data_IF_206316117608
#
_entry.id   IF_206316117608
#
_cell.length_a   1.000
_cell.length_b   1.000
_cell.length_c   1.000
_cell.angle_alpha   90.00
_cell.angle_beta   90.00
_cell.angle_gamma   90.00
#
_symmetry.space_group_name_H-M   'P 1'
#
loop_
_entity.id
_entity.type
_entity.pdbx_description
1 polymer ?
#
# COMPACT_ATOMS: atom_id res chain seq x y z
N UNK A 1 1.83 17.67 -0.71
CA UNK A 1 0.38 17.50 0.37
C UNK A 1 0.71 16.02 1.16
N UNK A 2 0.28 16.33 2.35
CA UNK A 2 -0.10 15.25 3.52
C UNK A 2 -0.47 14.61 2.54
N UNK A 3 0.10 13.19 3.79
CA UNK A 3 -0.96 11.82 3.80
C UNK A 3 -1.86 12.14 5.14
N UNK A 4 -2.75 11.36 4.80
CA UNK A 4 -3.57 11.36 6.08
C UNK A 4 -2.69 10.27 6.87
N UNK A 5 -2.51 10.46 8.26
CA UNK A 5 -1.79 9.40 8.92
C UNK A 5 -2.90 8.44 9.56
N UNK A 6 -4.65 8.78 9.32
CA UNK A 6 -5.42 7.68 9.87
C UNK A 6 -5.89 7.26 8.20
N UNK A 7 -5.34 7.21 7.22
CA UNK A 7 -5.99 6.67 6.02
C UNK A 7 -6.22 5.16 5.73
N UNK A 8 -6.22 4.70 5.51
CA UNK A 8 -6.85 3.00 5.50
C UNK A 8 -5.99 2.49 4.09
N UNK A 9 -5.16 1.81 3.83
CA UNK A 9 -4.40 1.36 2.74
C UNK A 9 -5.00 0.18 2.21
N UNK A 10 -5.59 0.24 0.87
CA UNK A 10 -5.83 -1.31 0.35
C UNK A 10 -5.37 -1.39 -0.96
N UNK A 11 -5.39 -2.68 -1.06
CA UNK A 11 -4.77 -3.03 -2.57
C UNK A 11 -5.80 -2.52 -3.42
N UNK A 12 -6.03 -2.99 -4.69
CA UNK A 12 -6.48 -2.59 -5.95
C UNK A 12 -6.56 -4.27 -6.50
N UNK A 13 -8.55 -4.43 -6.81
CA UNK A 13 -8.66 -5.55 -6.81
C UNK A 13 -8.46 -6.06 -8.00
N UNK A 14 -7.89 -5.37 -9.30
CA UNK A 14 -7.43 -6.00 -10.03
C UNK A 14 -6.07 -6.19 -10.03
N UNK A 15 -4.76 -6.45 -9.14
CA UNK A 15 -3.82 -6.45 -9.15
C UNK A 15 -3.92 -8.00 -8.65
N UNK A 16 -3.09 -8.49 -9.46
CA UNK A 16 -2.62 -10.01 -8.86
C UNK A 16 -1.36 -10.43 -8.46
N UNK A 17 -0.72 -10.87 -7.06
CA UNK A 17 0.63 -10.74 -7.18
C UNK A 17 1.40 -12.18 -7.14
N UNK A 18 2.55 -11.98 -7.17
CA UNK A 18 3.44 -13.22 -7.67
C UNK A 18 4.75 -13.39 -6.53
N UNK A 19 4.70 -13.76 -5.46
CA UNK A 19 6.28 -13.43 -4.38
C UNK A 19 7.79 -14.49 -4.57
N UNK A 20 8.47 -14.02 -4.37
CA UNK A 20 9.66 -14.76 -4.60
C UNK A 20 10.80 -14.35 -3.75
N UNK A 21 12.14 -14.67 -3.66
CA UNK A 21 12.89 -14.24 -2.53
C UNK A 21 13.66 -13.02 -2.95
N UNK A 22 13.46 -12.78 -4.08
CA UNK A 22 13.66 -11.54 -4.23
C UNK A 22 13.08 -9.89 -4.51
N UNK A 23 11.82 -10.81 -4.38
CA UNK A 23 10.40 -9.48 -4.18
C UNK A 23 9.16 -10.28 -4.59
N UNK A 24 8.68 -9.17 -5.36
CA UNK A 24 7.33 -9.31 -6.25
C UNK A 24 6.93 -9.12 -7.57
N UNK A 25 6.20 -9.38 -8.34
CA UNK A 25 5.85 -8.92 -9.23
C UNK A 25 3.97 -9.13 -9.50
N UNK A 26 3.71 -7.99 -9.57
CA UNK A 26 2.54 -7.57 -9.86
C UNK A 26 2.31 -7.61 -10.84
N UNK A 27 0.95 -7.80 -11.47
CA UNK A 27 0.04 -7.99 -12.65
C UNK A 27 -1.35 -6.96 -12.33
N UNK A 28 -1.24 -5.90 -12.91
CA UNK A 28 -2.87 -5.06 -13.25
C UNK A 28 -3.47 -5.60 -14.55
N UNK A 29 -4.13 -6.29 -14.33
CA UNK A 29 -5.12 -7.19 -14.88
C UNK A 29 -6.11 -6.10 -15.97
N UNK A 30 -6.55 -4.84 -15.33
CA UNK A 30 -6.89 -3.89 -16.25
C UNK A 30 -6.63 -3.44 -17.24
N UNK A 31 -5.10 -2.93 -16.36
CA UNK A 31 -4.01 -2.04 -17.58
C UNK A 31 -3.15 -3.05 -18.43
N UNK A 32 -2.98 -4.39 -18.09
CA UNK A 32 -2.21 -5.25 -18.87
C UNK A 32 -0.22 -4.75 -18.52
N UNK A 33 -0.39 -4.17 -16.99
CA UNK A 33 1.09 -3.81 -16.77
C UNK A 33 1.23 -4.83 -15.80
N UNK A 34 2.82 -5.19 -15.76
CA UNK A 34 3.51 -5.57 -14.87
C UNK A 34 4.70 -4.95 -14.01
N UNK A 35 4.71 -4.99 -12.95
CA UNK A 35 5.55 -3.62 -12.12
C UNK A 35 6.74 -4.90 -10.63
N UNK A 36 7.73 -4.53 -10.67
CA UNK A 36 8.44 -5.36 -9.68
C UNK A 36 8.97 -4.85 -8.87
N UNK A 37 8.66 -5.72 -7.38
CA UNK A 37 8.75 -4.55 -6.41
C UNK A 37 10.07 -5.85 -5.68
N UNK A 38 10.90 -4.43 -5.11
CA UNK A 38 12.26 -5.17 -4.45
C UNK A 38 11.45 -6.02 -2.91
N UNK A 39 12.39 -6.53 -2.47
CA UNK A 39 12.01 -7.51 -0.94
C UNK A 39 11.43 -6.39 -0.05
N UNK A 40 11.83 -5.14 0.15
CA UNK A 40 10.87 -4.12 1.27
C UNK A 40 10.10 -3.97 0.68
N UNK A 41 10.06 -3.39 -0.49
CA UNK A 41 8.21 -3.28 -1.39
C UNK A 41 7.79 -4.30 -1.08
N UNK A 42 7.91 -5.53 -1.43
CA UNK A 42 6.87 -6.89 -1.56
C UNK A 42 6.48 -6.79 -0.33
N UNK A 43 6.99 -6.81 1.07
CA UNK A 43 6.76 -7.17 1.70
C UNK A 43 6.02 -5.98 2.59
N UNK A 44 5.79 -5.06 2.26
CA UNK A 44 4.90 -3.84 2.60
C UNK A 44 3.49 -3.91 1.64
N UNK A 45 3.76 -4.27 0.45
CA UNK A 45 2.57 -4.73 -0.33
C UNK A 45 1.82 -6.24 0.32
N UNK A 46 2.38 -7.31 0.68
CA UNK A 46 2.12 -8.51 1.34
C UNK A 46 1.19 -7.69 2.33
N UNK A 47 1.74 -7.00 3.67
CA UNK A 47 0.92 -6.85 4.01
C UNK A 47 -0.50 -5.93 4.28
N UNK A 48 -0.25 -4.81 3.22
CA UNK A 48 -1.61 -4.21 2.96
C UNK A 48 -2.40 -5.39 2.06
N UNK A 49 -2.06 -6.42 1.54
CA UNK A 49 -2.56 -7.14 0.68
C UNK A 49 -3.49 -8.10 1.53
N UNK A 50 -2.58 -9.08 2.93
CA UNK A 50 -3.09 -9.42 3.77
C UNK A 50 -4.39 -8.62 4.73
N UNK A 51 -4.28 -7.44 4.24
CA UNK A 51 -5.53 -6.38 5.65
C UNK A 51 -6.69 -6.39 4.43
N UNK A 52 -7.78 -7.03 4.22
CA UNK A 52 -8.80 -6.93 3.56
C UNK A 52 -9.73 -5.64 4.14
N UNK A 53 -9.61 -5.16 4.74
CA UNK A 53 -10.63 -3.92 5.68
C UNK A 53 -9.83 -3.08 5.81
N UNK A 54 -8.41 -3.04 5.44
CA UNK A 54 -7.55 -1.85 4.93
C UNK A 54 -6.45 -1.90 6.24
N UNK A 55 -5.49 -0.84 6.26
CA UNK A 55 -4.05 -0.93 7.13
C UNK A 55 -3.66 0.67 6.95
N UNK A 56 -3.33 1.18 8.42
CA UNK A 56 -2.47 2.48 7.91
C UNK A 56 -1.64 2.13 8.18
N UNK A 57 -1.06 3.24 8.20
CA UNK A 57 0.54 3.96 8.16
C UNK A 57 1.13 2.95 9.52
N UNK A 58 0.42 3.26 10.36
CA UNK A 58 1.21 2.99 11.95
C UNK A 58 1.14 1.24 12.29
N UNK A 59 -0.03 0.92 11.70
CA UNK A 59 0.07 -0.59 11.67
C UNK A 59 0.91 -1.28 10.42
N UNK A 60 1.45 -0.59 9.22
CA UNK A 60 2.53 -1.10 8.09
C UNK A 60 3.76 -1.09 9.01
N UNK A 61 4.05 0.30 9.66
CA UNK A 61 5.07 0.26 10.72
C UNK A 61 5.65 -0.60 11.51
N UNK A 62 4.73 -1.33 12.46
CA UNK A 62 4.51 -1.75 13.41
C UNK A 62 4.93 -3.33 12.96
N UNK A 63 4.25 -3.67 12.01
CA UNK A 63 4.77 -4.90 10.86
C UNK A 63 5.76 -5.01 10.32
N UNK A 64 6.24 -3.67 9.78
CA UNK A 64 7.66 -3.83 9.39
C UNK A 64 8.38 -3.58 10.34
N UNK A 65 8.50 -3.31 11.14
CA UNK A 65 9.53 -2.84 12.41
C UNK A 65 10.14 -4.62 13.23
N UNK A 66 9.09 -5.51 12.99
CA UNK A 66 9.89 -7.04 13.71
C UNK A 66 10.63 -7.56 12.38
N UNK A 67 10.57 -7.30 11.50
CA UNK A 67 11.53 -7.59 10.25
C UNK A 67 12.63 -6.79 9.88
N UNK A 68 13.01 -5.40 10.43
CA UNK A 68 13.97 -4.41 10.18
C UNK A 68 13.81 -3.74 11.75
N UNK A 69 15.48 -3.86 11.55
CA UNK A 69 16.08 -2.66 12.65
C UNK A 69 16.33 -1.65 12.74
N UNK A 70 15.34 -0.78 12.06
CA UNK A 70 15.14 0.51 11.71
C UNK A 70 14.51 1.49 12.79
N UNK A 71 14.57 2.95 13.16
CA UNK A 71 13.73 3.30 13.61
C UNK A 71 12.28 3.77 13.13
N UNK A 72 11.23 3.57 14.10
CA UNK A 72 10.25 3.48 13.40
C UNK A 72 10.04 4.70 12.95
N UNK A 73 10.15 5.61 12.92
CA UNK A 73 9.52 6.82 12.50
C UNK A 73 10.20 7.12 10.72
N UNK A 74 12.00 6.70 10.92
CA UNK A 74 12.49 5.99 9.46
C UNK A 74 11.74 5.06 8.81
N UNK A 75 10.90 3.96 9.26
CA UNK A 75 10.21 3.41 8.45
C UNK A 75 9.17 3.81 7.95
N UNK A 76 8.22 4.33 9.09
CA UNK A 76 6.76 4.84 8.53
C UNK A 76 7.14 6.40 7.20
N UNK A 77 8.37 7.01 7.27
CA UNK A 77 8.31 7.69 6.21
C UNK A 77 8.21 6.79 5.05
N UNK A 78 9.49 6.04 5.09
CA UNK A 78 10.22 4.98 3.58
C UNK A 78 8.80 4.41 3.30
N UNK A 79 7.53 3.68 4.27
CA UNK A 79 6.82 2.95 3.59
C UNK A 79 5.73 4.15 3.36
N UNK A 80 5.23 5.46 3.50
CA UNK A 80 4.86 6.27 3.15
C UNK A 80 4.93 6.35 1.54
N UNK A 81 6.81 6.89 0.95
CA UNK A 81 6.86 6.76 0.38
C UNK A 81 6.72 6.20 -1.02
N UNK A 82 6.74 4.46 -0.38
CA UNK A 82 6.29 3.59 -0.91
C UNK A 82 4.50 3.55 -1.67
N UNK A 83 4.08 3.95 -0.25
CA UNK A 83 2.65 3.84 -0.82
C UNK A 83 2.18 4.85 -1.39
N UNK A 84 2.76 5.96 -1.79
CA UNK A 84 2.08 6.99 -2.37
C UNK A 84 2.90 6.79 -4.32
N UNK A 85 3.70 5.71 -3.86
CA UNK A 85 4.20 5.49 -5.86
C UNK A 85 3.43 4.65 -6.17
N UNK A 86 2.66 3.48 -5.17
CA UNK A 86 1.74 2.64 -5.06
C UNK A 86 0.37 3.42 -5.72
N UNK A 87 0.60 4.14 -4.54
CA UNK A 87 -1.10 4.61 -5.13
C UNK A 87 -1.23 5.73 -6.30
N UNK A 88 -0.28 5.93 -6.64
CA UNK A 88 0.01 7.10 -8.45
C UNK A 88 -0.03 5.68 -9.57
N UNK A 89 0.60 4.76 -9.11
CA UNK A 89 0.22 3.36 -10.38
C UNK A 89 -0.87 2.97 -10.43
N UNK A 90 -1.60 3.54 -9.43
CA UNK A 90 -3.15 2.78 -9.46
C UNK A 90 -3.32 1.38 -8.66
N UNK A 91 -1.90 0.90 -7.90
CA UNK A 91 -1.87 -0.44 -7.37
C UNK A 91 -2.37 -0.54 -5.84
N UNK A 92 -2.07 0.53 -5.61
CA UNK A 92 -3.08 0.94 -3.80
C UNK A 92 -4.13 2.03 -3.92
N UNK A 93 -5.07 1.92 -2.96
CA UNK A 93 -6.03 3.09 -3.08
C UNK A 93 -6.10 3.52 -1.34
N UNK A 94 -6.49 4.90 -1.09
CA UNK A 94 -6.34 5.22 0.43
C UNK A 94 -7.76 5.02 0.55
N UNK A 95 -8.24 4.93 1.78
CA UNK A 95 -9.77 4.91 2.37
C UNK A 95 -9.45 5.91 3.47
N UNK A 96 -9.72 7.30 3.43
CA UNK A 96 -9.61 7.76 4.42
C UNK A 96 -11.10 8.04 5.11
N UNK A 97 -11.25 8.85 6.44
CA UNK A 97 -12.37 9.60 6.63
C UNK A 97 -13.28 10.62 5.98
N UNK A 98 -12.47 10.61 4.62
CA UNK A 98 -13.46 11.67 3.30
C UNK A 98 -14.29 11.06 2.56
N UNK A 99 -13.88 9.98 2.16
CA UNK A 99 -14.44 9.57 1.39
C UNK A 99 -15.60 9.22 1.49
N UNK A 100 -15.97 9.66 1.43
CA UNK A 100 -16.73 9.57 1.26
C UNK A 100 -17.56 10.40 0.88
N UNK A 101 -17.32 10.24 0.71
CA UNK A 101 -18.00 11.02 0.80
C UNK A 101 -17.83 11.25 -0.48
N UNK A 102 -18.13 11.54 -0.65
CA UNK A 102 -18.36 12.06 -1.37
C UNK A 102 -18.33 12.04 -2.14
N UNK A 103 -18.41 11.93 -2.26
CA UNK A 103 -18.00 11.25 -2.59
C UNK A 103 -18.65 11.18 -3.02
N UNK A 104 -18.76 11.44 -2.91
CA UNK A 104 -18.71 11.05 -3.58
C UNK A 104 -19.11 10.76 -3.57
N UNK A 105 -19.69 11.28 -3.70
CA UNK A 105 -19.54 10.73 -4.35
C UNK A 105 -19.89 11.05 -5.13
N UNK A 106 -20.04 11.35 -5.16
CA UNK A 106 -19.92 10.98 -5.61
C UNK A 106 -20.57 10.90 -6.19
N UNK A 107 -20.28 10.71 -6.28
CA UNK A 107 -20.24 10.53 -6.95
C UNK A 107 -20.06 9.67 -7.21
N UNK A 108 -20.08 10.00 -7.09
CA UNK A 108 -19.64 9.03 -6.65
C UNK A 108 -19.29 9.09 -7.32
#
# INVERSE_FOLDING_TARGET
MKSDPNAMWLVSRDVRSTYSEDGAVLLDIRKGLCFSLNPVAARVWSTVEASPSGIDLRGLADVMETHYKIPHEELKRDINEYLLKLEQMGLVQRNGLFHDSKAAGARG
#
